data_IF_817403701180
#
_entry.id   IF_817403701180
#
_cell.length_a   1.000
_cell.length_b   1.000
_cell.length_c   1.000
_cell.angle_alpha   90.00
_cell.angle_beta   90.00
_cell.angle_gamma   90.00
#
_symmetry.space_group_name_H-M   'P 1'
#
loop_
_entity.id
_entity.type
_entity.pdbx_description
1 polymer ?
#
# COMPACT_ATOMS: atom_id res chain seq x y z
N UNK A 1 -36.97 -21.18 60.73
CA UNK A 1 -37.42 -20.06 61.36
C UNK A 1 -36.57 -19.12 61.31
N UNK A 2 -36.88 -18.01 60.51
CA UNK A 2 -36.24 -16.48 60.71
C UNK A 2 -35.00 -16.01 60.63
N UNK A 3 -34.62 -15.77 59.50
CA UNK A 3 -34.01 -14.22 59.28
C UNK A 3 -32.98 -14.68 57.85
N UNK A 4 -33.06 -13.43 57.78
CA UNK A 4 -33.70 -11.56 57.71
C UNK A 4 -33.18 -11.29 55.77
N UNK A 5 -34.00 -10.88 54.71
CA UNK A 5 -33.81 -9.95 54.08
C UNK A 5 -32.87 -8.52 53.80
N UNK A 6 -32.16 -8.74 53.36
CA UNK A 6 -31.71 -6.99 52.85
C UNK A 6 -30.91 -7.06 51.99
N UNK A 7 -31.75 -6.56 50.64
CA UNK A 7 -31.09 -5.92 49.42
C UNK A 7 -30.27 -5.07 49.54
N UNK A 8 -29.11 -5.52 49.07
CA UNK A 8 -28.14 -4.37 48.59
C UNK A 8 -27.90 -4.01 46.98
N UNK A 9 -28.29 -3.25 46.39
CA UNK A 9 -28.62 -2.80 45.51
C UNK A 9 -26.82 -2.56 44.90
N UNK A 10 -26.38 -2.95 43.73
CA UNK A 10 -25.51 -2.80 42.91
C UNK A 10 -25.11 -3.06 41.41
N UNK A 11 -26.19 -1.77 40.79
CA UNK A 11 -26.00 -1.71 39.43
C UNK A 11 -24.75 -1.43 38.80
N UNK A 12 -23.76 -2.15 38.49
CA UNK A 12 -22.45 -1.65 38.50
C UNK A 12 -22.97 -1.42 36.55
N UNK A 13 -23.56 -0.49 36.33
CA UNK A 13 -23.38 -0.10 34.52
C UNK A 13 -21.95 0.01 34.81
N UNK A 14 -21.09 -0.85 33.64
CA UNK A 14 -20.10 -0.44 33.18
C UNK A 14 -20.05 -0.29 32.02
N UNK A 15 -20.25 1.57 31.63
CA UNK A 15 -19.69 1.83 30.32
C UNK A 15 -18.77 0.89 29.36
N UNK A 16 -19.44 0.07 28.66
CA UNK A 16 -18.73 -0.42 27.22
C UNK A 16 -17.84 0.60 26.60
N UNK A 17 -16.49 0.92 27.10
CA UNK A 17 -15.58 1.37 25.87
C UNK A 17 -15.56 0.21 24.57
N UNK A 18 -16.47 0.79 23.97
CA UNK A 18 -16.15 0.24 22.17
C UNK A 18 -15.27 1.06 21.81
N UNK A 19 -13.76 0.12 21.43
CA UNK A 19 -12.89 0.94 20.61
C UNK A 19 -13.57 1.23 19.57
N UNK A 20 -13.75 2.68 18.87
CA UNK A 20 -14.04 2.56 17.37
C UNK A 20 -12.78 2.24 16.69
N UNK A 21 -13.36 1.72 15.22
CA UNK A 21 -11.83 1.72 14.20
C UNK A 21 -11.22 2.23 13.87
N UNK A 22 -10.05 3.00 14.54
CA UNK A 22 -9.34 3.76 13.93
C UNK A 22 -8.92 3.28 12.40
N UNK A 23 -9.93 3.75 11.42
CA UNK A 23 -9.20 3.51 9.88
C UNK A 23 -7.67 4.34 9.99
N UNK A 24 -6.94 3.77 9.91
CA UNK A 24 -5.83 4.27 9.35
C UNK A 24 -6.00 4.90 8.36
N UNK A 25 -6.05 6.20 7.53
CA UNK A 25 -5.13 6.77 6.59
C UNK A 25 -4.19 6.29 6.39
N UNK A 26 -4.18 5.01 5.35
CA UNK A 26 -2.59 5.13 5.52
C UNK A 26 -1.78 6.09 4.24
N UNK A 27 -0.74 6.47 4.68
CA UNK A 27 0.12 7.80 4.07
C UNK A 27 -0.46 7.82 2.78
N UNK A 28 -0.94 9.22 2.40
CA UNK A 28 -0.94 10.00 1.13
C UNK A 28 0.50 9.75 0.28
N UNK A 29 1.10 8.60 0.00
CA UNK A 29 1.86 8.75 -1.39
C UNK A 29 0.96 8.87 -2.10
N UNK A 30 1.10 9.36 -3.39
CA UNK A 30 0.82 9.48 -4.77
C UNK A 30 0.65 7.52 -4.52
N UNK A 31 -0.27 7.33 -4.99
CA UNK A 31 -0.08 5.63 -5.04
C UNK A 31 -0.45 5.82 -6.67
N UNK A 32 0.91 6.75 -7.03
CA UNK A 32 0.70 6.37 -8.92
C UNK A 32 0.80 5.16 -9.63
N UNK A 33 1.42 4.33 -9.03
CA UNK A 33 1.37 2.52 -9.20
C UNK A 33 0.95 1.76 -8.79
N UNK A 34 0.03 2.18 -8.35
CA UNK A 34 -0.90 1.22 -7.02
C UNK A 34 -1.79 -0.03 -8.04
N UNK A 35 -1.68 -0.05 -8.82
CA UNK A 35 -2.66 -0.72 -10.29
C UNK A 35 -1.73 -1.39 -10.96
N UNK A 36 -1.83 -2.86 -11.51
CA UNK A 36 -0.58 -3.32 -12.31
C UNK A 36 -1.24 -4.19 -13.26
N UNK A 37 -0.49 -5.00 -14.01
CA UNK A 37 -1.45 -5.73 -14.88
C UNK A 37 -1.94 -6.90 -13.97
N UNK A 38 -2.86 -7.26 -14.62
CA UNK A 38 -4.25 -8.38 -14.71
C UNK A 38 -3.70 -9.83 -14.90
N UNK A 39 -3.10 -10.27 -15.86
CA UNK A 39 -2.79 -11.67 -16.15
C UNK A 39 -1.27 -11.61 -16.01
N UNK A 40 -0.26 -10.63 -15.41
CA UNK A 40 1.27 -11.00 -14.96
C UNK A 40 1.66 -10.42 -13.63
N UNK A 41 2.36 -11.46 -13.11
CA UNK A 41 2.44 -11.50 -11.08
C UNK A 41 4.21 -11.66 -11.47
N UNK A 42 4.65 -10.58 -10.44
CA UNK A 42 6.27 -11.37 -9.99
C UNK A 42 5.82 -11.13 -8.32
N UNK A 43 6.31 -12.47 -8.00
CA UNK A 43 6.39 -12.60 -6.81
C UNK A 43 5.06 -12.32 -6.21
N UNK A 44 4.01 -12.43 -6.67
CA UNK A 44 2.51 -13.04 -6.24
C UNK A 44 2.18 -10.91 -6.39
N UNK A 45 2.82 -10.47 -6.71
CA UNK A 45 2.49 -8.80 -6.72
C UNK A 45 2.16 -8.16 -8.59
N UNK A 46 1.22 -7.42 -8.82
CA UNK A 46 1.04 -7.28 -10.26
C UNK A 46 2.13 -6.82 -10.79
N UNK A 47 2.57 -6.77 -12.29
CA UNK A 47 3.66 -6.31 -12.69
C UNK A 47 3.49 -4.73 -13.05
N UNK A 48 4.35 -3.80 -13.70
CA UNK A 48 4.24 -2.57 -13.91
C UNK A 48 4.59 -2.40 -15.03
N UNK A 49 3.25 -1.71 -15.99
CA UNK A 49 3.38 -1.54 -17.28
C UNK A 49 2.80 0.49 -17.73
N UNK A 50 3.04 0.60 -18.73
CA UNK A 50 2.59 2.11 -19.10
C UNK A 50 1.72 2.93 -18.45
N UNK A 51 0.64 2.26 -18.74
CA UNK A 51 -1.22 2.74 -18.08
C UNK A 51 -0.84 3.07 -16.96
N UNK A 52 -0.57 2.00 -16.18
CA UNK A 52 -0.44 1.93 -14.60
C UNK A 52 0.13 3.11 -13.85
N UNK A 53 1.16 3.76 -14.81
CA UNK A 53 1.53 4.92 -13.91
C UNK A 53 1.28 5.90 -14.53
N UNK A 54 -0.12 6.29 -14.98
CA UNK A 54 -0.50 7.51 -15.85
C UNK A 54 -1.06 8.29 -15.24
N UNK A 55 -0.71 8.10 -14.19
CA UNK A 55 -1.11 9.49 -13.09
C UNK A 55 0.10 9.83 -12.19
N UNK A 56 1.18 9.16 -12.58
CA UNK A 56 2.77 9.46 -12.18
C UNK A 56 3.58 10.67 -12.54
N UNK A 57 4.00 11.61 -11.22
CA UNK A 57 4.68 12.86 -12.05
C UNK A 57 5.64 12.43 -12.84
N UNK A 58 5.87 13.65 -13.83
CA UNK A 58 7.38 13.40 -14.78
C UNK A 58 8.88 13.19 -14.01
N UNK A 59 9.27 12.14 -14.59
CA UNK A 59 10.34 11.74 -14.10
C UNK A 59 10.29 10.63 -12.62
N UNK A 60 9.40 10.43 -12.45
CA UNK A 60 9.02 8.95 -11.41
C UNK A 60 8.76 7.96 -12.11
N UNK A 61 8.94 7.83 -13.29
CA UNK A 61 9.48 6.27 -14.16
C UNK A 61 10.25 6.48 -15.54
N UNK A 62 10.21 5.06 -15.48
CA UNK A 62 11.34 4.88 -16.77
C UNK A 62 10.78 4.01 -17.79
N UNK A 63 10.67 4.26 -19.01
CA UNK A 63 10.00 3.00 -19.73
C UNK A 63 11.21 2.12 -19.93
N UNK A 64 11.10 0.78 -19.89
CA UNK A 64 12.06 -0.60 -20.38
C UNK A 64 11.02 -0.56 -22.11
N UNK A 65 11.83 -0.36 -22.90
CA UNK A 65 11.37 -1.00 -24.21
C UNK A 65 11.52 -2.26 -24.62
N UNK A 66 12.40 -2.79 -24.34
CA UNK A 66 12.77 -4.24 -24.45
C UNK A 66 11.49 -5.24 -23.97
N UNK A 67 10.77 -4.71 -22.89
CA UNK A 67 9.65 -5.78 -22.09
C UNK A 67 8.58 -5.12 -22.29
N UNK A 68 7.91 -6.12 -22.41
CA UNK A 68 6.23 -5.97 -22.71
C UNK A 68 5.61 -6.92 -22.17
N UNK A 69 4.46 -6.10 -21.23
CA UNK A 69 3.54 -6.80 -20.33
C UNK A 69 2.06 -6.04 -20.90
N UNK A 70 1.71 -7.34 -21.42
CA UNK A 70 -0.13 -6.76 -21.82
C UNK A 70 0.27 -5.78 -23.10
N UNK A 71 1.40 -5.90 -23.41
CA UNK A 71 1.07 -5.66 -25.00
C UNK A 71 1.67 -3.89 -25.08
N UNK A 72 1.91 -3.59 -23.30
CA UNK A 72 2.52 -2.05 -23.52
C UNK A 72 4.34 -2.17 -22.57
N UNK A 73 4.60 -1.46 -22.86
CA UNK A 73 6.27 -1.53 -22.56
C UNK A 73 6.01 -0.94 -20.80
N UNK A 74 6.88 -2.29 -19.96
CA UNK A 74 7.05 -1.97 -18.64
C UNK A 74 8.11 -1.00 -18.22
N UNK A 75 7.26 -0.83 -17.03
CA UNK A 75 7.70 0.66 -16.55
C UNK A 75 8.82 0.69 -15.04
N UNK A 76 9.84 1.03 -14.80
CA UNK A 76 10.66 1.27 -13.83
C UNK A 76 9.90 2.10 -13.05
N UNK A 77 9.65 2.14 -11.69
CA UNK A 77 9.54 3.39 -10.57
C UNK A 77 10.88 3.82 -10.39
N UNK A 78 10.99 5.76 -9.89
CA UNK A 78 11.98 5.91 -9.39
C UNK A 78 11.07 6.80 -8.25
N UNK A 79 12.39 7.29 -7.40
CA UNK A 79 11.37 7.81 -6.18
C UNK A 79 12.69 9.31 -6.00
N UNK A 80 12.43 10.14 -7.19
CA UNK A 80 12.40 11.56 -6.83
C UNK A 80 12.21 12.41 -5.05
N UNK A 81 11.26 12.08 -4.63
CA UNK A 81 10.99 13.10 -3.47
C UNK A 81 12.04 12.36 -2.34
N UNK A 82 12.78 12.99 -1.59
CA UNK A 82 13.39 12.62 -0.23
C UNK A 82 12.83 11.60 0.40
N UNK A 83 13.33 11.13 1.07
CA UNK A 83 12.25 9.80 1.99
C UNK A 83 11.82 8.78 1.31
N UNK A 84 11.65 9.21 -0.18
CA UNK A 84 10.63 7.88 -0.67
C UNK A 84 12.25 7.12 -0.96
N UNK A 85 11.60 5.19 -1.40
CA UNK A 85 12.53 4.48 -1.79
C UNK A 85 11.55 4.18 -2.98
N UNK A 86 11.99 3.42 -4.39
CA UNK A 86 11.86 3.22 -4.92
C UNK A 86 12.37 2.05 -5.81
N UNK A 87 12.35 1.13 -5.54
CA UNK A 87 12.85 -0.67 -6.05
C UNK A 87 11.92 -1.73 -6.69
N UNK A 88 12.25 -2.66 -6.81
CA UNK A 88 11.98 -4.19 -7.96
C UNK A 88 12.21 -4.79 -6.92
N UNK A 89 11.55 -6.21 -7.82
CA UNK A 89 11.76 -7.40 -7.17
C UNK A 89 13.31 -7.82 -6.96
N UNK A 90 13.42 -8.26 -5.48
CA UNK A 90 14.32 -8.58 -5.00
C UNK A 90 15.64 -9.94 -5.86
N UNK A 91 14.58 -10.96 -6.12
CA UNK A 91 15.02 -12.24 -6.79
C UNK A 91 14.73 -12.21 -8.59
N UNK A 92 14.04 -11.44 -9.39
CA UNK A 92 13.75 -11.60 -10.67
C UNK A 92 14.26 -10.14 -11.08
N UNK A 93 14.86 -10.50 -12.00
CA UNK A 93 15.58 -9.25 -13.20
C UNK A 93 15.05 -9.54 -14.88
N UNK A 94 14.25 -8.31 -15.08
CA UNK A 94 13.59 -8.27 -15.94
C UNK A 94 13.68 -6.94 -16.90
N UNK A 95 14.48 -7.06 -18.38
CA UNK A 95 14.91 -5.93 -19.32
C UNK A 95 16.13 -5.41 -18.29
N UNK A 96 17.55 -5.59 -17.96
CA UNK A 96 18.67 -5.15 -17.72
C UNK A 96 18.69 -4.88 -15.59
N UNK A 97 17.65 -5.26 -15.06
CA UNK A 97 17.56 -4.64 -13.95
C UNK A 97 16.50 -5.52 -12.64
N UNK A 98 16.23 -5.01 -11.83
CA UNK A 98 15.10 -6.12 -10.86
C UNK A 98 13.60 -5.72 -11.81
N UNK A 99 13.02 -6.49 -11.40
CA UNK A 99 11.19 -6.55 -12.13
C UNK A 99 10.48 -5.90 -11.50
N UNK A 100 9.91 -4.81 -11.90
CA UNK A 100 8.84 -3.69 -11.43
C UNK A 100 7.67 -4.35 -10.90
N UNK A 101 6.99 -3.86 -9.85
CA UNK A 101 5.63 -3.95 -9.07
C UNK A 101 4.98 -3.30 -8.83
N UNK A 102 3.62 -3.42 -9.03
CA UNK A 102 2.85 -2.50 -8.02
C UNK A 102 3.33 -2.81 -6.23
N UNK A 103 3.13 -1.29 -6.03
CA UNK A 103 3.97 -1.03 -4.57
C UNK A 103 5.25 -1.30 -4.60
N UNK A 104 5.92 -1.29 -5.38
CA UNK A 104 7.37 -1.38 -5.17
C UNK A 104 7.97 0.42 -4.81
N UNK A 105 7.04 1.28 -4.53
CA UNK A 105 7.44 2.56 -4.03
C UNK A 105 6.76 2.92 -2.59
N UNK A 106 7.76 3.30 -1.72
CA UNK A 106 7.36 3.30 -0.40
C UNK A 106 7.50 4.77 -0.17
N UNK A 107 7.33 5.75 0.86
CA UNK A 107 7.40 6.92 1.29
C UNK A 107 6.98 7.24 2.68
N UNK A 108 7.51 7.52 3.76
CA UNK A 108 7.21 8.27 4.98
C UNK A 108 5.55 9.13 4.50
N UNK A 109 4.77 8.46 5.83
CA UNK A 109 3.52 9.45 5.83
C UNK A 109 3.81 11.17 5.97
N UNK A 110 2.67 11.70 4.96
CA UNK A 110 2.96 13.02 5.44
C UNK A 110 3.05 13.54 7.01
N UNK A 111 3.39 14.74 6.68
CA UNK A 111 2.94 15.39 8.54
C UNK A 111 1.74 15.64 8.86
N UNK A 112 1.19 15.24 9.66
CA UNK A 112 0.12 15.63 10.40
C UNK A 112 -0.30 16.87 10.58
N UNK A 113 -0.42 17.81 9.80
CA UNK A 113 -0.76 19.42 10.66
C UNK A 113 -1.46 19.47 11.26
#
# INVERSE_FOLDING_TARGET
MKSFVFLLAAALALPSLIPAPVLAAGAELPACAVTGARSVFINGRPALRLADVAGCPAGMFETVPELFIEGQPAVRLSAPKEGCSATGSSNVIAGGGMAPRAGDVACPPAPQR
#
